data_IF_095492434803
#
_entry.id   IF_095492434803
#
_cell.length_a   1.000
_cell.length_b   1.000
_cell.length_c   1.000
_cell.angle_alpha   90.00
_cell.angle_beta   90.00
_cell.angle_gamma   90.00
#
_symmetry.space_group_name_H-M   'P 1'
#
loop_
_entity.id
_entity.type
_entity.pdbx_description
1 polymer ?
#
# COMPACT_ATOMS: atom_id res chain seq x y z
N UNK A 1 5.79 -2.12 -19.27
CA UNK A 1 5.30 -2.07 -18.29
C UNK A 1 5.53 -1.41 -17.01
N UNK A 2 5.37 -0.03 -16.42
CA UNK A 2 6.00 0.43 -15.29
C UNK A 2 6.60 1.15 -15.76
N UNK A 3 8.01 0.75 -16.26
CA UNK A 3 9.24 1.11 -16.18
C UNK A 3 9.09 2.63 -17.48
N UNK A 4 8.48 1.89 -18.64
CA UNK A 4 8.69 2.33 -19.70
C UNK A 4 7.80 3.64 -19.28
N UNK A 5 6.78 4.10 -18.51
CA UNK A 5 5.98 5.27 -18.30
C UNK A 5 7.23 6.09 -17.08
N UNK A 6 7.98 5.65 -16.75
CA UNK A 6 8.80 6.45 -16.03
C UNK A 6 10.07 6.78 -16.79
N UNK A 7 10.37 6.48 -17.80
CA UNK A 7 11.68 6.10 -18.45
C UNK A 7 11.65 8.28 -19.24
N UNK A 8 10.62 8.57 -19.18
CA UNK A 8 10.83 9.92 -19.72
C UNK A 8 11.32 10.76 -18.24
N UNK A 9 10.76 10.88 -17.62
CA UNK A 9 11.00 11.36 -15.84
C UNK A 9 12.38 11.05 -15.92
N UNK A 10 12.95 9.63 -16.37
CA UNK A 10 14.51 9.38 -15.77
C UNK A 10 15.22 9.87 -17.05
N UNK A 11 14.99 10.44 -18.17
CA UNK A 11 15.65 11.43 -19.03
C UNK A 11 15.70 12.36 -18.77
N UNK A 12 14.39 13.27 -18.36
CA UNK A 12 14.56 14.48 -17.54
C UNK A 12 15.50 14.71 -16.60
N UNK A 13 15.92 14.24 -15.23
CA UNK A 13 16.33 14.19 -14.06
C UNK A 13 17.08 12.84 -14.27
N UNK A 14 18.55 12.83 -15.03
CA UNK A 14 19.41 11.54 -15.19
C UNK A 14 19.74 11.14 -14.07
N UNK A 15 20.05 12.65 -13.02
CA UNK A 15 21.10 12.14 -11.67
C UNK A 15 20.20 11.30 -10.50
N UNK A 16 18.87 11.67 -10.44
CA UNK A 16 18.04 10.49 -9.54
C UNK A 16 18.19 9.10 -9.77
N UNK A 17 18.44 8.10 -8.97
CA UNK A 17 18.28 6.61 -9.37
C UNK A 17 17.33 6.04 -9.46
N UNK A 18 17.13 5.23 -10.29
CA UNK A 18 16.18 3.89 -10.69
C UNK A 18 15.33 4.02 -9.30
N UNK A 19 16.26 3.26 -8.51
CA UNK A 19 15.50 2.97 -6.92
C UNK A 19 15.01 4.09 -6.63
N UNK A 20 15.65 5.29 -6.42
CA UNK A 20 14.93 6.57 -5.97
C UNK A 20 13.47 6.88 -6.60
N UNK A 21 13.98 7.31 -8.13
CA UNK A 21 12.45 7.28 -8.53
C UNK A 21 11.27 6.40 -8.76
N UNK A 22 11.48 5.33 -8.87
CA UNK A 22 10.59 4.07 -8.37
C UNK A 22 9.62 4.36 -7.14
N UNK A 23 10.84 4.74 -5.87
CA UNK A 23 9.87 5.07 -4.68
C UNK A 23 9.45 6.41 -4.49
N UNK A 24 10.01 7.57 -5.54
CA UNK A 24 9.33 8.63 -5.36
C UNK A 24 8.06 8.19 -5.81
N UNK A 25 7.70 7.69 -7.38
CA UNK A 25 6.19 7.41 -8.00
C UNK A 25 5.80 6.57 -7.30
N UNK A 26 5.98 5.30 -6.25
CA UNK A 26 5.22 5.27 -5.43
C UNK A 26 4.40 6.28 -4.43
N UNK A 27 5.10 7.04 -3.90
CA UNK A 27 5.01 8.42 -3.09
C UNK A 27 3.91 8.94 -3.92
N UNK A 28 4.16 9.33 -5.16
CA UNK A 28 3.40 10.55 -6.11
C UNK A 28 2.21 9.59 -6.34
N UNK A 29 1.91 8.76 -6.54
CA UNK A 29 1.03 7.55 -7.15
C UNK A 29 -0.05 7.34 -6.29
N UNK A 30 -0.02 7.34 -4.08
CA UNK A 30 -0.73 7.37 -3.25
C UNK A 30 -1.28 8.96 -3.18
N UNK A 31 -0.37 10.18 -3.05
CA UNK A 31 -0.66 11.60 -3.27
C UNK A 31 -1.61 11.30 -4.41
N UNK A 32 -1.69 11.65 -5.24
CA UNK A 32 -2.62 11.51 -7.14
C UNK A 32 -3.71 10.95 -6.93
N UNK A 33 -3.82 9.13 -6.16
CA UNK A 33 -5.24 9.05 -5.66
C UNK A 33 -5.76 9.72 -4.94
N UNK A 34 -5.76 10.97 -5.18
CA UNK A 34 -6.65 11.50 -3.73
C UNK A 34 -6.78 11.49 -2.38
N UNK A 35 -6.11 11.00 -2.07
CA UNK A 35 -6.01 11.51 -0.33
C UNK A 35 -5.46 10.67 0.14
N UNK A 36 -5.35 10.20 1.68
CA UNK A 36 -4.76 9.27 2.86
C UNK A 36 -5.94 8.53 3.29
N UNK A 37 -5.32 7.18 2.89
CA UNK A 37 -6.10 5.86 3.89
C UNK A 37 -6.26 6.12 5.36
N UNK A 38 -5.04 6.83 5.65
CA UNK A 38 -5.35 6.85 7.63
C UNK A 38 -5.19 8.41 7.75
N UNK A 39 -5.61 8.51 9.38
CA UNK A 39 -5.15 9.62 9.66
C UNK A 39 -3.40 10.11 9.91
N UNK A 40 -2.86 8.75 9.40
CA UNK A 40 -1.18 9.37 9.63
C UNK A 40 -0.56 8.45 8.66
N UNK A 41 -0.94 9.06 7.46
CA UNK A 41 -0.12 8.91 6.34
C UNK A 41 1.22 8.56 5.98
N UNK A 42 2.04 8.55 6.95
CA UNK A 42 3.71 8.44 6.87
C UNK A 42 3.73 7.64 7.76
N UNK A 43 2.99 7.18 8.92
CA UNK A 43 3.74 6.40 9.85
C UNK A 43 3.45 4.38 9.88
N UNK A 44 4.32 3.87 9.58
CA UNK A 44 3.68 2.70 9.37
C UNK A 44 3.19 1.57 10.67
N UNK A 45 1.81 1.58 10.42
CA UNK A 45 0.53 0.75 11.72
C UNK A 45 -0.46 0.04 11.33
N UNK A 46 -1.02 -0.47 11.94
CA UNK A 46 -2.58 -0.98 11.65
C UNK A 46 -3.25 -0.14 11.61
N UNK A 47 -2.99 1.03 11.82
CA UNK A 47 -3.97 1.97 11.65
C UNK A 47 -4.78 1.75 10.56
N UNK A 48 -4.27 1.22 9.65
CA UNK A 48 -4.71 1.25 8.25
C UNK A 48 -6.31 -0.13 8.11
N UNK A 49 -5.72 -1.17 8.98
CA UNK A 49 -6.73 -2.12 9.13
C UNK A 49 -8.13 -1.52 9.82
N UNK A 50 -7.26 -0.93 11.12
CA UNK A 50 -8.37 0.10 12.30
C UNK A 50 -9.62 0.78 11.30
N UNK A 51 -8.97 1.52 10.94
CA UNK A 51 -9.84 2.70 10.24
C UNK A 51 -10.95 2.05 9.31
N UNK A 52 -10.33 0.95 8.24
CA UNK A 52 -10.83 0.34 7.48
C UNK A 52 -12.14 -0.20 7.65
N UNK A 53 -11.98 -0.84 9.19
CA UNK A 53 -13.09 -1.82 9.60
C UNK A 53 -14.10 -1.03 10.41
N UNK A 54 -13.73 0.19 11.26
CA UNK A 54 -14.16 0.70 11.93
C UNK A 54 -15.50 1.77 11.78
N UNK A 55 -14.72 2.50 10.50
CA UNK A 55 -15.94 3.66 9.65
C UNK A 55 -16.68 3.37 8.90
N UNK A 56 -17.24 4.12 8.72
CA UNK A 56 -18.62 4.23 7.63
C UNK A 56 -18.67 4.31 6.20
N UNK A 57 -17.95 3.65 5.29
CA UNK A 57 -17.62 4.09 3.98
C UNK A 57 -18.84 4.48 2.91
N UNK A 58 -18.99 5.55 2.16
CA UNK A 58 -19.95 5.27 0.88
C UNK A 58 -19.16 5.81 0.15
N UNK A 59 -19.99 5.75 -1.57
CA UNK A 59 -18.99 6.12 -2.53
C UNK A 59 -18.58 7.31 -2.65
N UNK A 60 -17.47 8.04 -3.12
CA UNK A 60 -16.99 9.25 -3.34
C UNK A 60 -17.54 9.62 -4.82
N UNK A 61 -18.46 10.88 -4.23
CA UNK A 61 -19.51 11.37 -5.95
C UNK A 61 -17.90 12.51 -6.40
N UNK A 62 -17.25 11.91 -7.40
CA UNK A 62 -16.19 12.58 -8.01
C UNK A 62 -16.21 12.01 -9.54
N UNK A 63 -15.61 12.71 -10.52
CA UNK A 63 -15.17 12.78 -11.49
C UNK A 63 -14.36 11.52 -11.80
N UNK A 64 -13.18 11.30 -10.92
CA UNK A 64 -12.36 10.18 -11.37
C UNK A 64 -13.08 8.30 -11.17
N UNK A 65 -11.89 7.48 -11.13
CA UNK A 65 -12.10 6.19 -10.85
C UNK A 65 -13.08 5.93 -10.10
N UNK A 66 -13.96 4.58 -10.16
CA UNK A 66 -14.63 4.59 -8.51
C UNK A 66 -13.73 4.39 -6.99
N UNK A 67 -14.15 5.55 -6.22
CA UNK A 67 -13.64 5.69 -4.92
C UNK A 67 -14.49 5.51 -4.03
N UNK A 68 -14.07 4.86 -2.56
CA UNK A 68 -14.93 5.33 -1.45
C UNK A 68 -14.50 6.94 -0.45
N UNK A 69 -15.18 6.54 0.35
CA UNK A 69 -14.89 8.15 1.29
C UNK A 69 -15.39 7.91 2.44
N UNK A 70 -14.56 7.76 3.45
CA UNK A 70 -15.25 7.44 5.03
C UNK A 70 -16.57 8.88 5.46
N UNK A 71 -17.54 8.39 5.83
CA UNK A 71 -19.35 8.85 5.83
C UNK A 71 -18.97 10.00 6.61
N UNK A 72 -18.13 9.96 7.99
CA UNK A 72 -18.16 10.85 8.92
C UNK A 72 -17.08 12.46 8.44
N UNK A 73 -16.12 12.66 8.40
CA UNK A 73 -15.34 13.49 7.81
C UNK A 73 -15.25 13.25 6.12
N UNK A 74 -15.44 12.86 5.36
CA UNK A 74 -15.02 12.75 3.89
C UNK A 74 -13.56 12.81 3.36
N UNK A 75 -12.70 12.80 4.22
CA UNK A 75 -10.95 12.91 4.31
C UNK A 75 -10.28 12.28 3.76
N UNK A 76 -10.83 11.01 4.83
CA UNK A 76 -10.36 8.95 4.15
C UNK A 76 -10.57 9.15 2.76
N UNK A 77 -10.05 8.16 2.10
CA UNK A 77 -10.43 7.26 0.71
C UNK A 77 -9.61 6.09 1.28
N UNK A 78 -11.20 4.98 0.63
CA UNK A 78 -10.67 3.65 -0.33
C UNK A 78 -10.56 3.13 -1.20
N UNK A 79 -9.73 2.25 -1.90
CA UNK A 79 -10.27 2.08 -3.39
C UNK A 79 -11.03 0.67 -3.42
N UNK A 80 -11.52 0.49 -4.09
CA UNK A 80 -12.65 -0.74 -4.44
C UNK A 80 -11.75 -1.97 -3.59
N UNK A 81 -10.29 -2.48 -4.41
CA UNK A 81 -9.43 -3.05 -3.70
C UNK A 81 -9.09 -3.07 -2.40
N UNK A 82 -9.13 -2.24 -1.71
CA UNK A 82 -9.35 -1.99 -0.05
C UNK A 82 -10.84 -2.28 0.12
N UNK A 83 -11.75 -2.06 -0.65
CA UNK A 83 -13.08 -2.66 -0.13
C UNK A 83 -12.82 -4.12 0.16
N UNK A 84 -12.46 -4.82 -0.60
CA UNK A 84 -12.45 -6.14 -0.85
C UNK A 84 -11.60 -6.87 0.37
N UNK A 85 -11.37 -6.35 1.17
CA UNK A 85 -10.70 -6.79 2.09
C UNK A 85 -11.60 -6.87 3.20
N UNK A 86 -13.03 -6.11 3.33
CA UNK A 86 -13.79 -6.52 4.28
C UNK A 86 -14.68 -6.96 3.70
N UNK A 87 -15.28 -6.70 2.74
CA UNK A 87 -16.16 -7.76 2.16
C UNK A 87 -16.30 -9.17 1.56
N UNK A 88 -14.79 -9.43 1.08
CA UNK A 88 -15.00 -10.99 1.33
C UNK A 88 -14.81 -11.38 2.54
N UNK A 89 -15.24 -12.86 2.91
CA UNK A 89 -14.91 -13.59 4.16
C UNK A 89 -13.53 -13.77 4.76
N UNK A 90 -12.54 -14.64 3.43
CA UNK A 90 -11.46 -15.06 3.69
C UNK A 90 -10.38 -14.13 4.01
N UNK A 91 -10.50 -12.65 3.51
CA UNK A 91 -9.93 -11.46 3.54
C UNK A 91 -9.95 -11.01 4.75
N UNK A 92 -11.54 -10.63 5.06
CA UNK A 92 -11.79 -9.66 6.28
C UNK A 92 -11.48 -10.95 7.67
N UNK A 93 -11.10 -11.90 7.71
CA UNK A 93 -10.42 -12.70 8.73
C UNK A 93 -9.01 -12.22 9.24
N UNK A 94 -8.27 -12.04 8.14
CA UNK A 94 -7.08 -11.69 8.08
C UNK A 94 -7.28 -9.99 8.16
N UNK A 95 -7.95 -9.08 7.60
CA UNK A 95 -8.20 -7.57 8.09
C UNK A 95 -8.48 -7.57 9.92
N UNK A 96 -9.55 -8.15 10.17
CA UNK A 96 -9.40 -8.42 11.89
C UNK A 96 -8.37 -8.75 12.82
N UNK A 97 -7.55 -9.81 12.72
CA UNK A 97 -6.55 -10.01 12.83
C UNK A 97 -5.68 -8.93 13.03
N UNK A 98 -5.30 -8.45 12.05
CA UNK A 98 -3.78 -7.54 12.10
C UNK A 98 -4.91 -5.88 12.42
N UNK A 99 -5.74 -5.73 12.46
CA UNK A 99 -6.55 -4.28 13.52
C UNK A 99 -6.38 -4.62 14.65
N UNK A 100 -6.73 -5.82 15.49
CA UNK A 100 -6.70 -6.38 16.80
C UNK A 100 -5.09 -6.58 17.18
N UNK A 101 -4.37 -7.26 16.42
CA UNK A 101 -2.75 -7.29 16.88
C UNK A 101 -1.92 -6.65 15.73
N UNK A 102 -1.37 -6.02 16.25
CA UNK A 102 -0.53 -4.90 15.28
C UNK A 102 1.19 -5.49 15.38
N UNK A 103 1.81 -6.52 16.18
CA UNK A 103 2.75 -7.14 16.41
C UNK A 103 2.36 -8.45 15.18
N UNK A 104 1.36 -9.14 15.11
CA UNK A 104 1.26 -9.99 14.22
C UNK A 104 1.25 -9.19 12.64
N UNK A 105 0.77 -8.31 12.76
CA UNK A 105 1.09 -7.48 11.01
C UNK A 105 2.36 -7.24 10.98
N UNK A 106 2.99 -6.48 11.47
CA UNK A 106 4.61 -6.47 11.31
C UNK A 106 5.21 -7.62 11.44
N UNK A 107 5.13 -8.88 12.07
CA UNK A 107 5.83 -10.11 11.49
C UNK A 107 5.31 -10.71 10.41
N UNK A 108 3.92 -10.67 10.12
CA UNK A 108 3.22 -11.34 8.97
C UNK A 108 3.85 -10.47 7.36
N UNK A 109 3.68 -8.95 7.89
CA UNK A 109 4.02 -7.97 6.82
C UNK A 109 5.53 -8.13 6.29
N UNK A 110 6.88 -8.30 7.21
CA UNK A 110 7.99 -8.46 7.14
C UNK A 110 8.36 -9.50 6.49
N UNK A 111 7.73 -10.86 6.58
CA UNK A 111 8.36 -11.55 5.98
C UNK A 111 7.74 -11.82 4.34
N UNK A 112 6.16 -11.87 4.19
CA UNK A 112 6.25 -11.07 2.82
C UNK A 112 6.62 -10.21 2.06
N UNK A 113 6.62 -9.36 2.77
CA UNK A 113 7.42 -8.42 1.75
C UNK A 113 8.83 -8.47 1.48
N UNK A 114 9.68 -9.08 2.37
CA UNK A 114 10.75 -9.40 2.29
C UNK A 114 10.82 -10.46 0.89
N UNK A 115 9.76 -11.51 1.04
CA UNK A 115 9.81 -12.29 0.08
C UNK A 115 9.50 -11.83 -1.62
N UNK A 116 8.32 -10.68 -1.23
CA UNK A 116 7.80 -9.77 -2.67
C UNK A 116 9.26 -9.52 -3.07
N UNK A 117 10.50 -8.74 -2.36
CA UNK A 117 11.33 -8.40 -3.04
C UNK A 117 12.70 -9.04 -3.65
N UNK A 118 12.42 -10.37 -3.23
CA UNK A 118 13.38 -11.45 -3.16
C UNK A 118 13.19 -12.36 -4.72
N UNK A 119 11.82 -12.12 -5.33
CA UNK A 119 11.01 -12.93 -6.49
C UNK A 119 11.94 -12.33 -7.08
N UNK A 120 12.53 -13.77 -8.02
CA UNK A 120 13.20 -13.89 -9.18
C UNK A 120 14.70 -13.60 -9.13
N UNK A 121 15.33 -13.16 -7.72
CA UNK A 121 16.73 -13.48 -7.86
C UNK A 121 17.26 -14.77 -6.90
N UNK A 122 18.04 -15.10 -7.28
CA UNK A 122 18.84 -16.24 -6.99
C UNK A 122 20.28 -16.31 -5.92
N UNK A 123 20.00 -16.49 -4.97
CA UNK A 123 20.87 -16.47 -3.42
C UNK A 123 21.81 -17.41 -4.02
N UNK A 124 23.17 -17.13 -4.18
CA UNK A 124 24.54 -18.45 -3.80
C UNK A 124 24.11 -18.62 -2.71
N UNK A 125 24.21 -19.99 -2.51
CA UNK A 125 24.28 -20.75 -0.97
C UNK A 125 25.75 -20.27 -0.09
N UNK A 126 26.52 -19.81 -0.31
CA UNK A 126 27.63 -19.13 0.29
C UNK A 126 27.51 -17.85 0.26
N UNK A 127 26.47 -17.06 -0.08
CA UNK A 127 26.32 -15.36 0.02
C UNK A 127 26.10 -14.99 1.24
N UNK A 128 26.83 -13.79 1.67
CA UNK A 128 26.42 -13.68 3.29
C UNK A 128 24.55 -13.56 3.38
N UNK A 129 23.91 -13.88 2.84
CA UNK A 129 22.27 -13.67 3.16
C UNK A 129 21.18 -15.37 3.29
N UNK A 130 22.88 -16.11 2.85
CA UNK A 130 22.03 -17.78 3.42
C UNK A 130 21.93 -17.45 4.92
N UNK A 131 20.66 -17.48 5.43
CA UNK A 131 20.72 -17.74 7.09
C UNK A 131 18.96 -17.83 7.02
#
# INVERSE_FOLDING_TARGET
VARDLLDPVKERFPWISYADLWTLAGCVAVEEMGGPWTNAPTTFSNLYFQELLNRHWRKKSWSGPLQYEDKESGKLMMLPTDMALIQDRAFKKWTQLYAQDEQRFFDDFAVAFQKLLELGVNFPVDGPLAA
#
